data_IF_737791053402
#
_entry.id   IF_737791053402
#
_cell.length_a   1.000
_cell.length_b   1.000
_cell.length_c   1.000
_cell.angle_alpha   90.00
_cell.angle_beta   90.00
_cell.angle_gamma   90.00
#
_symmetry.space_group_name_H-M   'P 1'
#
loop_
_entity.id
_entity.type
_entity.pdbx_description
1 polymer ?
#
# COMPACT_ATOMS: atom_id res chain seq x y z
N UNK A 1 54.99 46.06 10.32
CA UNK A 1 54.49 45.34 10.73
C UNK A 1 52.90 45.86 11.23
N UNK A 2 52.44 46.00 10.23
CA UNK A 2 50.91 46.87 10.00
C UNK A 2 49.94 46.73 9.01
N UNK A 3 50.74 46.19 7.77
CA UNK A 3 49.97 45.60 6.63
C UNK A 3 49.63 44.23 6.74
N UNK A 4 49.96 43.41 7.20
CA UNK A 4 49.74 41.81 7.64
C UNK A 4 48.42 42.34 8.69
N UNK A 5 48.33 42.89 9.53
CA UNK A 5 46.81 42.86 10.20
C UNK A 5 45.53 43.26 9.33
N UNK A 6 45.98 44.27 8.40
CA UNK A 6 44.62 44.93 7.79
C UNK A 6 44.29 43.68 7.12
N UNK A 7 44.99 42.96 6.00
CA UNK A 7 44.95 41.57 5.50
C UNK A 7 43.52 40.93 5.63
N UNK A 8 44.06 40.26 7.11
CA UNK A 8 43.33 39.53 7.75
C UNK A 8 41.59 39.33 8.22
N UNK A 9 41.43 40.58 8.58
CA UNK A 9 40.35 41.56 8.35
C UNK A 9 39.41 41.45 7.18
N UNK A 10 40.32 41.72 6.22
CA UNK A 10 39.19 41.82 4.93
C UNK A 10 39.20 40.57 4.78
N UNK A 11 39.61 39.30 5.03
CA UNK A 11 39.44 37.80 4.62
C UNK A 11 38.52 37.94 5.97
N UNK A 12 38.68 38.19 6.88
CA UNK A 12 37.48 37.75 7.87
C UNK A 12 35.90 38.05 7.55
N UNK A 13 35.82 39.51 6.91
CA UNK A 13 34.91 40.14 6.83
C UNK A 13 33.83 39.30 5.47
N UNK A 14 34.98 39.14 4.35
CA UNK A 14 34.28 38.10 3.13
C UNK A 14 33.54 36.69 3.50
N UNK A 15 34.41 35.76 4.24
CA UNK A 15 33.47 35.17 4.58
C UNK A 15 32.77 35.06 5.69
N UNK A 16 32.20 36.07 6.27
CA UNK A 16 30.90 36.44 6.68
C UNK A 16 29.58 36.80 5.81
N UNK A 17 30.03 36.83 4.62
CA UNK A 17 28.55 37.18 3.83
C UNK A 17 28.30 36.40 3.41
N UNK A 18 28.82 34.92 3.23
CA UNK A 18 28.72 33.77 2.44
C UNK A 18 27.92 33.07 3.37
N UNK A 19 27.49 32.58 4.60
CA UNK A 19 26.34 32.05 5.30
C UNK A 19 25.38 32.37 4.86
N UNK A 20 24.90 32.07 3.17
CA UNK A 20 23.38 31.75 3.21
C UNK A 20 22.97 30.81 4.02
N UNK A 21 22.09 31.21 5.18
CA UNK A 21 20.81 30.55 6.02
C UNK A 21 20.50 29.73 5.03
N UNK A 22 20.36 28.74 4.24
CA UNK A 22 20.00 28.29 4.12
C UNK A 22 18.77 27.37 5.46
N UNK A 23 17.45 28.06 5.22
CA UNK A 23 16.33 27.72 5.72
C UNK A 23 16.08 26.25 5.21
N UNK A 24 16.36 24.97 6.13
CA UNK A 24 16.15 24.27 5.88
C UNK A 24 14.61 23.90 6.34
N UNK A 25 13.91 24.12 5.42
CA UNK A 25 12.30 23.74 5.31
C UNK A 25 11.87 22.69 5.95
N UNK A 26 11.12 22.47 7.02
CA UNK A 26 10.54 21.24 7.53
C UNK A 26 9.87 20.70 6.54
N UNK A 27 10.29 18.87 6.44
CA UNK A 27 9.24 17.89 5.66
C UNK A 27 7.96 17.65 6.17
N UNK A 28 7.07 18.88 5.53
CA UNK A 28 5.57 18.61 5.01
C UNK A 28 5.24 18.57 3.96
N UNK A 29 6.07 17.51 3.09
CA UNK A 29 5.08 17.34 2.21
C UNK A 29 4.05 16.49 1.59
N UNK A 30 3.66 17.41 0.80
CA UNK A 30 2.16 16.25 -0.20
C UNK A 30 2.85 14.87 0.13
N UNK A 31 1.37 14.19 0.01
CA UNK A 31 2.09 12.72 -0.07
C UNK A 31 2.58 11.87 -0.84
N UNK A 32 2.60 12.87 -2.27
CA UNK A 32 3.12 12.60 -3.66
C UNK A 32 4.57 13.03 -3.65
N UNK A 33 5.19 14.09 -3.14
CA UNK A 33 6.19 14.83 -3.12
C UNK A 33 7.21 14.10 -2.11
N UNK A 34 8.55 14.19 -2.57
CA UNK A 34 9.38 13.94 -2.15
C UNK A 34 10.02 15.04 -1.30
N UNK A 35 10.69 14.65 0.08
CA UNK A 35 11.88 16.06 0.59
C UNK A 35 13.01 15.92 0.30
N UNK A 36 13.61 16.97 -0.64
CA UNK A 36 14.97 16.66 -0.22
C UNK A 36 15.67 16.60 0.78
N UNK A 37 17.01 15.94 0.61
CA UNK A 37 17.93 16.04 1.73
C UNK A 37 18.01 17.84 2.08
N UNK A 38 18.08 18.55 1.49
CA UNK A 38 17.86 20.14 2.22
C UNK A 38 16.35 20.31 2.69
N UNK A 39 15.22 19.91 2.33
CA UNK A 39 14.03 20.17 3.38
C UNK A 39 12.99 20.56 1.87
N UNK A 40 13.29 20.51 0.90
CA UNK A 40 12.56 21.04 0.11
C UNK A 40 11.36 19.96 -1.12
N UNK A 41 10.07 20.55 -1.44
CA UNK A 41 9.39 18.95 -1.54
C UNK A 41 9.31 19.24 -3.31
N UNK A 42 9.47 18.01 -4.07
CA UNK A 42 9.24 17.68 -5.15
C UNK A 42 9.45 16.61 -5.71
N UNK A 43 9.42 16.09 -7.34
CA UNK A 43 9.02 15.10 -7.64
C UNK A 43 10.76 14.55 -8.72
N UNK A 44 11.35 15.34 -8.72
CA UNK A 44 12.42 15.31 -9.68
C UNK A 44 13.54 14.49 -9.05
N UNK A 45 15.10 14.68 -9.35
CA UNK A 45 15.98 13.15 -8.88
C UNK A 45 16.63 14.40 -7.50
N UNK A 46 16.60 15.46 -7.84
CA UNK A 46 17.26 16.58 -7.26
C UNK A 46 16.11 16.42 -5.57
N UNK A 47 15.19 15.82 -5.76
CA UNK A 47 14.31 16.09 -4.42
C UNK A 47 14.34 14.57 -4.08
N UNK A 48 13.86 13.51 -4.88
CA UNK A 48 13.51 12.25 -4.84
C UNK A 48 14.73 11.08 -4.42
N UNK A 49 16.08 11.72 -5.77
CA UNK A 49 17.11 10.91 -5.33
C UNK A 49 17.81 10.92 -4.10
N UNK A 50 19.41 10.99 -4.37
CA UNK A 50 20.37 10.52 -2.71
C UNK A 50 19.98 11.87 -2.19
N UNK A 51 19.81 11.33 -0.49
CA UNK A 51 19.62 11.91 0.68
C UNK A 51 18.63 12.83 0.77
N UNK A 52 16.88 12.21 -0.23
CA UNK A 52 15.79 12.27 0.08
C UNK A 52 15.33 11.62 1.87
N UNK A 53 14.75 12.93 2.59
CA UNK A 53 14.45 12.56 3.77
C UNK A 53 12.81 11.82 3.98
N UNK A 54 11.94 12.05 3.03
CA UNK A 54 10.73 11.76 2.99
C UNK A 54 10.41 11.80 1.96
N UNK A 55 9.10 10.81 1.94
CA UNK A 55 8.18 10.89 0.67
C UNK A 55 8.91 9.67 -0.28
N UNK A 56 8.31 9.97 -1.69
CA UNK A 56 8.78 8.69 -2.90
C UNK A 56 10.05 8.63 -2.90
N UNK A 57 11.21 8.75 -2.18
CA UNK A 57 12.46 8.87 -2.26
C UNK A 57 12.88 7.14 -3.13
N UNK A 58 14.02 7.73 -3.92
CA UNK A 58 14.69 6.43 -4.76
C UNK A 58 15.63 6.71 -4.66
N UNK A 59 16.52 5.54 -3.78
CA UNK A 59 17.64 4.97 -3.27
C UNK A 59 18.63 4.60 -4.48
N UNK A 60 19.62 5.10 -4.10
CA UNK A 60 20.88 4.64 -5.31
C UNK A 60 21.20 2.95 -3.97
N UNK A 61 21.16 2.87 -4.11
CA UNK A 61 22.12 0.87 -3.24
C UNK A 61 21.38 0.86 -1.83
N UNK A 62 20.37 1.22 -1.24
CA UNK A 62 19.48 -0.16 -0.06
C UNK A 62 18.32 0.41 0.03
N UNK A 63 17.50 -1.03 -0.39
CA UNK A 63 16.36 -1.05 -0.46
C UNK A 63 15.37 -0.58 0.70
N UNK A 64 14.70 1.20 0.33
CA UNK A 64 13.11 1.28 1.17
C UNK A 64 12.89 2.76 0.24
N UNK A 65 12.89 2.62 -1.01
CA UNK A 65 12.13 3.02 -2.29
C UNK A 65 11.07 2.37 -3.39
N UNK A 66 10.07 2.59 -3.19
CA UNK A 66 9.13 1.47 -4.12
C UNK A 66 9.74 0.89 -5.52
N UNK A 67 9.45 -0.08 -5.35
CA UNK A 67 9.72 -1.01 -6.64
C UNK A 67 8.57 -1.35 -7.29
N UNK A 68 9.39 -2.24 -8.84
CA UNK A 68 8.13 -2.12 -9.71
C UNK A 68 7.04 -3.66 -8.83
N UNK A 69 5.82 -3.37 -8.93
CA UNK A 69 4.96 -4.52 -8.41
C UNK A 69 5.56 -6.19 -8.97
N UNK A 70 5.83 -5.96 -10.40
CA UNK A 70 6.80 -7.03 -10.86
C UNK A 70 7.47 -8.02 -10.29
N UNK A 71 8.30 -6.68 -9.29
CA UNK A 71 9.98 -6.94 -9.15
C UNK A 71 9.20 -7.82 -7.56
N UNK A 72 8.45 -7.35 -6.81
CA UNK A 72 8.20 -7.81 -5.57
C UNK A 72 6.76 -9.26 -5.92
N UNK A 73 6.25 -9.22 -6.46
CA UNK A 73 5.22 -10.01 -6.64
C UNK A 73 5.25 -11.37 -7.74
N UNK A 74 6.60 -11.68 -6.96
CA UNK A 74 6.72 -13.03 -7.94
C UNK A 74 6.00 -13.78 -8.30
N UNK A 75 5.67 -15.28 -9.53
CA UNK A 75 5.28 -16.39 -9.74
C UNK A 75 5.53 -17.18 -8.49
N UNK A 76 6.68 -17.25 -7.59
CA UNK A 76 6.49 -17.52 -6.70
C UNK A 76 5.73 -17.47 -5.32
N UNK A 77 6.32 -16.33 -5.00
CA UNK A 77 5.51 -15.98 -3.95
C UNK A 77 3.82 -15.86 -4.17
N UNK A 78 3.60 -15.72 -5.22
CA UNK A 78 2.00 -15.64 -5.66
C UNK A 78 1.44 -17.05 -5.40
N UNK A 79 2.73 -18.05 -5.84
CA UNK A 79 2.13 -19.64 -5.79
C UNK A 79 2.27 -20.13 -4.04
N UNK A 80 3.38 -19.54 -3.52
CA UNK A 80 3.54 -20.31 -2.15
C UNK A 80 2.11 -19.24 -1.20
N UNK A 81 1.06 -18.58 -1.77
CA UNK A 81 -0.08 -18.47 -1.18
C UNK A 81 -1.33 -19.18 -1.81
N UNK A 82 -1.39 -19.61 -3.02
CA UNK A 82 -2.16 -20.47 -3.67
C UNK A 82 -2.51 -22.04 -3.13
N UNK A 83 -0.84 -22.26 -2.43
CA UNK A 83 -0.56 -23.58 -1.93
C UNK A 83 -1.12 -23.63 -0.78
N UNK A 84 -1.60 -22.98 -0.19
CA UNK A 84 -2.20 -22.90 0.92
C UNK A 84 -3.44 -23.26 1.07
N UNK A 85 -4.22 -22.80 0.08
CA UNK A 85 -5.85 -23.34 -0.05
C UNK A 85 -5.67 -24.76 -0.33
N UNK A 86 -6.97 -25.40 -0.61
CA UNK A 86 -7.08 -26.62 -0.69
C UNK A 86 -7.17 -26.97 -2.05
N UNK A 87 -6.49 -28.51 -2.37
CA UNK A 87 -6.71 -28.94 -3.44
C UNK A 87 -7.94 -28.62 -4.64
N UNK A 88 -8.99 -28.37 -4.10
CA UNK A 88 -10.80 -28.60 -4.71
C UNK A 88 -11.48 -26.82 -4.65
N UNK A 89 -10.02 -25.91 -4.17
CA UNK A 89 -11.01 -24.78 -4.34
C UNK A 89 -10.84 -23.88 -5.12
N UNK A 90 -12.13 -23.15 -5.87
CA UNK A 90 -12.62 -22.86 -7.05
C UNK A 90 -12.01 -21.57 -7.47
N UNK A 91 -11.09 -20.58 -6.45
CA UNK A 91 -10.61 -19.82 -6.72
C UNK A 91 -9.16 -20.15 -7.15
N UNK A 92 -8.61 -21.39 -7.68
CA UNK A 92 -7.05 -21.72 -7.51
C UNK A 92 -7.24 -21.84 -9.01
N UNK A 93 -8.32 -21.65 -9.66
CA UNK A 93 -8.44 -21.87 -11.43
C UNK A 93 -9.06 -20.01 -11.94
N UNK A 94 -9.00 -19.14 -10.89
CA UNK A 94 -9.56 -17.70 -10.89
C UNK A 94 -8.22 -17.22 -10.94
N UNK A 95 -8.21 -16.95 -9.94
CA UNK A 95 -6.72 -15.74 -9.19
C UNK A 95 -5.51 -16.28 -9.92
N UNK A 96 -4.93 -15.83 -11.13
CA UNK A 96 -3.61 -15.79 -11.36
C UNK A 96 -2.53 -14.62 -10.75
N UNK A 97 -1.66 -14.92 -11.04
CA UNK A 97 -0.24 -13.85 -11.28
C UNK A 97 -0.27 -12.75 -11.97
N UNK A 98 -0.59 -13.25 -13.23
CA UNK A 98 -0.89 -12.57 -14.33
C UNK A 98 -2.08 -11.75 -14.44
N UNK A 99 -3.14 -12.28 -13.66
CA UNK A 99 -4.71 -11.25 -13.58
C UNK A 99 -4.13 -10.38 -12.69
N UNK A 100 -3.10 -10.52 -11.51
CA UNK A 100 -3.08 -9.10 -10.96
C UNK A 100 -1.66 -8.66 -11.21
N UNK A 101 -1.34 -8.84 -11.99
CA UNK A 101 0.26 -8.13 -12.48
C UNK A 101 -0.38 -6.58 -13.79
N UNK A 102 -1.09 -7.72 -14.45
CA UNK A 102 -2.09 -7.24 -15.23
C UNK A 102 -2.95 -5.78 -14.57
N UNK A 103 -3.72 -6.49 -13.53
CA UNK A 103 -4.76 -5.57 -13.10
C UNK A 103 -3.88 -3.87 -12.04
N UNK A 104 -2.87 -3.97 -11.68
CA UNK A 104 -1.63 -3.55 -10.83
C UNK A 104 -1.21 -2.35 -11.86
N UNK A 105 -0.54 -3.00 -13.04
CA UNK A 105 0.02 -2.15 -14.17
C UNK A 105 -1.05 -1.26 -14.52
N UNK A 106 -2.12 -1.28 -14.38
CA UNK A 106 -3.13 -0.32 -14.43
C UNK A 106 -3.48 0.85 -13.47
N UNK A 107 -2.64 0.96 -12.48
CA UNK A 107 -2.69 1.85 -11.76
C UNK A 107 -1.21 2.04 -11.52
N UNK A 108 -1.04 3.23 -12.22
CA UNK A 108 1.12 3.54 -12.46
C UNK A 108 1.53 3.53 -11.41
N UNK A 109 1.19 4.81 -10.31
CA UNK A 109 1.57 4.54 -8.94
C UNK A 109 1.57 3.69 -7.99
N UNK A 110 0.99 2.49 -8.01
CA UNK A 110 1.13 0.77 -7.85
C UNK A 110 1.84 0.10 -8.66
N UNK A 111 1.90 0.34 -10.07
CA UNK A 111 2.26 -0.81 -10.28
C UNK A 111 4.06 -0.23 -10.40
N UNK A 112 4.58 0.80 -10.55
CA UNK A 112 6.07 1.50 -10.25
C UNK A 112 6.57 1.72 -9.21
N UNK A 113 5.55 1.90 -8.38
CA UNK A 113 6.32 2.38 -7.03
C UNK A 113 5.27 1.71 -5.69
N UNK A 114 5.49 0.60 -5.27
CA UNK A 114 5.60 0.08 -4.05
C UNK A 114 6.32 -0.32 -3.06
N UNK A 115 6.04 -0.62 -1.98
CA UNK A 115 6.60 -0.95 -1.15
C UNK A 115 6.70 -2.57 -0.69
N UNK A 116 7.28 -3.80 -0.58
CA UNK A 116 7.36 -4.63 0.27
C UNK A 116 6.59 -5.06 1.33
N UNK A 117 6.52 -4.28 2.10
CA UNK A 117 5.54 -3.87 2.86
C UNK A 117 4.28 -3.70 2.77
N UNK A 118 3.72 -2.90 1.74
CA UNK A 118 2.92 -2.50 0.98
C UNK A 118 1.96 -4.02 0.15
N UNK A 119 2.87 -4.67 0.07
CA UNK A 119 2.59 -5.76 -1.15
C UNK A 119 2.11 -7.15 0.34
N UNK A 120 2.75 -6.96 1.31
CA UNK A 120 2.93 -8.02 2.22
C UNK A 120 1.29 -7.55 3.11
N UNK A 121 1.16 -6.74 3.06
CA UNK A 121 -0.11 -5.75 4.08
C UNK A 121 -1.52 -6.15 2.99
N UNK A 122 -1.53 -6.01 2.11
CA UNK A 122 -2.34 -6.14 0.64
C UNK A 122 -2.59 -7.74 0.83
N UNK A 123 -1.39 -8.73 0.49
CA UNK A 123 -1.60 -9.86 0.38
C UNK A 123 -2.23 -10.93 1.75
N UNK A 124 -2.00 -10.29 3.26
CA UNK A 124 -2.89 -10.58 3.89
C UNK A 124 -3.97 -10.31 4.09
N UNK A 125 -4.66 -9.51 3.66
CA UNK A 125 -5.99 -8.92 3.61
C UNK A 125 -6.67 -9.61 2.41
N UNK A 126 -6.13 -10.02 1.06
CA UNK A 126 -6.51 -10.86 0.66
C UNK A 126 -6.45 -12.35 0.96
N UNK A 127 -5.59 -12.92 1.50
CA UNK A 127 -5.75 -14.09 2.00
C UNK A 127 -7.02 -14.53 3.00
N UNK A 128 -6.88 -13.23 4.22
CA UNK A 128 -8.01 -13.93 4.91
C UNK A 128 -9.21 -13.65 4.56
N UNK A 129 -9.26 -12.54 3.68
CA UNK A 129 -10.62 -12.65 2.56
C UNK A 129 -11.26 -13.81 1.74
N UNK A 130 -10.22 -14.55 1.40
CA UNK A 130 -10.34 -15.27 0.15
C UNK A 130 -10.35 -16.51 1.00
N UNK A 131 -9.30 -16.67 2.09
CA UNK A 131 -9.15 -18.06 2.67
C UNK A 131 -7.71 -18.27 1.35
N UNK A 132 -6.94 -17.85 1.10
CA UNK A 132 -5.65 -18.03 0.32
C UNK A 132 -6.07 -18.18 -0.87
N UNK A 133 -7.08 -17.23 -1.41
CA UNK A 133 -7.52 -17.10 -3.22
C UNK A 133 -8.45 -18.86 -3.20
N UNK A 134 -8.98 -19.24 -2.17
CA UNK A 134 -10.19 -20.29 -2.15
C UNK A 134 -11.19 -19.57 -3.36
N UNK A 135 -11.79 -19.01 -2.31
CA UNK A 135 -12.94 -18.24 -2.40
C UNK A 135 -13.22 -17.04 -3.61
N UNK A 136 -14.14 -17.05 -4.59
CA UNK A 136 -14.55 -16.14 -5.51
C UNK A 136 -15.34 -15.48 -5.12
N UNK A 137 -16.43 -16.03 -4.11
CA UNK A 137 -17.79 -15.36 -3.78
C UNK A 137 -17.92 -15.75 -2.28
N UNK A 138 -18.08 -15.01 -1.83
CA UNK A 138 -19.31 -15.39 0.10
C UNK A 138 -19.49 -16.84 -0.31
N UNK A 139 -19.51 -17.53 0.86
CA UNK A 139 -20.17 -18.46 1.34
C UNK A 139 -21.25 -18.80 2.38
N UNK A 140 -22.73 -19.01 1.96
CA UNK A 140 -23.46 -18.90 2.24
C UNK A 140 -24.10 -17.54 2.68
N UNK A 141 -25.41 -16.96 2.06
CA UNK A 141 -25.72 -15.88 2.32
C UNK A 141 -26.16 -14.71 3.30
N UNK A 142 -25.33 -15.48 4.80
CA UNK A 142 -25.03 -14.59 6.24
C UNK A 142 -24.75 -13.31 6.05
N UNK A 143 -25.46 -12.48 4.89
CA UNK A 143 -25.49 -11.10 4.85
C UNK A 143 -26.99 -10.41 4.92
N UNK A 144 -27.82 -11.52 5.04
CA UNK A 144 -29.13 -11.20 5.23
C UNK A 144 -29.43 -9.65 5.89
N UNK A 145 -29.01 -9.55 6.99
CA UNK A 145 -29.34 -9.24 7.89
C UNK A 145 -28.22 -7.57 8.69
N UNK A 146 -26.86 -7.82 7.88
CA UNK A 146 -26.16 -6.58 7.85
C UNK A 146 -26.65 -5.04 6.63
N UNK A 147 -27.62 -6.10 6.18
CA UNK A 147 -28.15 -5.40 4.46
C UNK A 147 -29.72 -4.77 4.65
N UNK A 148 -29.83 -4.25 6.00
CA UNK A 148 -31.15 -2.97 6.45
C UNK A 148 -30.87 -1.92 6.60
N UNK A 149 -29.87 -1.08 6.27
CA UNK A 149 -29.83 0.46 6.65
C UNK A 149 -29.99 1.00 5.52
N UNK A 150 -31.32 1.48 5.10
CA UNK A 150 -31.37 2.36 3.88
C UNK A 150 -30.73 3.49 3.28
N UNK A 151 -29.82 4.05 3.78
CA UNK A 151 -28.75 5.30 4.03
C UNK A 151 -27.47 5.03 3.45
N UNK A 152 -27.28 3.78 3.39
CA UNK A 152 -25.80 4.09 2.77
C UNK A 152 -25.76 3.14 1.66
N UNK A 153 -25.78 3.89 0.16
CA UNK A 153 -25.66 3.26 -1.49
C UNK A 153 -24.49 2.24 -1.26
N UNK A 154 -24.52 0.87 -0.65
CA UNK A 154 -23.25 0.09 -0.85
C UNK A 154 -23.74 -1.39 -0.80
N UNK A 155 -23.74 -2.31 -1.52
CA UNK A 155 -24.26 -4.00 -2.00
C UNK A 155 -23.33 -4.76 -1.27
N UNK A 156 -23.80 -5.15 0.27
CA UNK A 156 -23.01 -5.45 1.04
C UNK A 156 -22.78 -7.12 0.82
N UNK A 157 -21.41 -7.38 0.73
CA UNK A 157 -20.50 -8.38 0.38
C UNK A 157 -19.43 -8.78 1.05
N UNK A 158 -19.43 -10.16 1.78
CA UNK A 158 -18.00 -10.50 2.21
C UNK A 158 -17.24 -11.11 1.21
N UNK A 159 -15.62 -11.91 1.62
CA UNK A 159 -14.49 -11.10 0.76
C UNK A 159 -14.31 -11.95 -0.82
N UNK A 160 -14.13 -11.50 -1.15
CA UNK A 160 -13.42 -11.24 -2.85
C UNK A 160 -12.55 -10.09 -3.47
N UNK A 161 -11.31 -10.21 -3.59
CA UNK A 161 -10.91 -9.72 -4.69
C UNK A 161 -11.63 -7.99 -5.38
N UNK A 162 -12.26 -8.83 -6.07
CA UNK A 162 -13.36 -8.24 -6.65
C UNK A 162 -14.56 -6.98 -5.74
N UNK A 163 -14.90 -7.46 -4.57
CA UNK A 163 -15.71 -6.80 -3.62
C UNK A 163 -14.84 -5.89 -2.54
N UNK A 164 -14.02 -5.72 -2.69
CA UNK A 164 -13.25 -4.61 -1.80
C UNK A 164 -13.75 -3.19 -2.47
N UNK A 165 -15.26 -2.94 -2.25
CA UNK A 165 -15.70 -1.75 -2.88
C UNK A 165 -16.16 -0.54 -2.07
N UNK A 166 -16.11 0.72 -2.06
CA UNK A 166 -15.85 1.30 -1.24
C UNK A 166 -16.92 2.69 -2.18
N UNK A 167 -18.12 2.58 -2.67
CA UNK A 167 -18.70 3.93 -3.21
C UNK A 167 -17.91 4.55 -3.78
N UNK A 168 -17.48 3.70 -4.99
CA UNK A 168 -16.90 4.48 -6.31
C UNK A 168 -16.90 3.89 -7.55
N UNK A 169 -17.20 4.82 -8.64
CA UNK A 169 -17.15 4.27 -9.97
C UNK A 169 -16.42 3.69 -11.01
N UNK A 170 -15.81 2.96 -10.48
CA UNK A 170 -15.49 2.24 -11.76
C UNK A 170 -15.51 3.07 -13.24
N UNK A 171 -14.66 3.25 -14.05
CA UNK A 171 -15.90 3.36 -15.36
C UNK A 171 -16.14 2.29 -16.28
N UNK A 172 -16.79 1.24 -15.26
CA UNK A 172 -17.57 0.05 -15.25
C UNK A 172 -18.69 0.27 -14.56
N UNK A 173 -20.06 0.11 -14.74
CA UNK A 173 -21.19 0.27 -13.52
C UNK A 173 -21.27 -1.15 -12.91
N UNK A 174 -20.65 -1.13 -12.38
CA UNK A 174 -20.64 -2.18 -10.89
C UNK A 174 -21.89 -2.41 -10.01
N UNK A 175 -22.55 -1.18 -10.13
CA UNK A 175 -23.72 -1.23 -9.67
C UNK A 175 -25.04 -1.98 -10.30
N UNK A 176 -24.70 -2.42 -11.45
CA UNK A 176 -25.72 -2.97 -12.33
C UNK A 176 -25.17 -4.51 -13.15
N UNK A 177 -23.55 -4.30 -13.23
CA UNK A 177 -23.36 -5.86 -12.99
C UNK A 177 -22.39 -6.19 -12.28
N UNK A 178 -22.56 -6.85 -10.94
CA UNK A 178 -21.94 -7.10 -9.58
C UNK A 178 -20.90 -8.81 -10.05
N UNK A 179 -21.54 -9.14 -11.12
CA UNK A 179 -21.24 -10.52 -11.38
C UNK A 179 -20.07 -10.49 -12.08
N UNK A 180 -19.89 -9.89 -13.02
CA UNK A 180 -18.64 -9.17 -13.89
C UNK A 180 -17.27 -9.55 -12.98
N UNK A 181 -17.68 -9.64 -11.81
CA UNK A 181 -16.27 -9.11 -10.74
C UNK A 181 -15.97 -10.78 -10.44
N UNK A 182 -16.55 -11.69 -10.59
CA UNK A 182 -16.34 -13.16 -10.15
C UNK A 182 -16.33 -14.06 -11.53
N UNK A 183 -16.42 -13.46 -12.71
CA UNK A 183 -16.05 -13.91 -14.09
C UNK A 183 -14.59 -13.39 -14.56
N UNK A 184 -14.42 -12.23 -14.17
CA UNK A 184 -12.78 -11.80 -14.51
C UNK A 184 -12.01 -11.29 -13.69
N UNK A 185 -10.77 -12.49 -13.57
CA UNK A 185 -9.93 -12.24 -12.79
C UNK A 185 -9.00 -10.72 -12.19
N UNK A 186 -8.64 -10.10 -13.62
CA UNK A 186 -8.13 -8.75 -13.65
C UNK A 186 -9.47 -8.18 -13.11
N UNK A 187 -10.64 -8.24 -13.62
CA UNK A 187 -11.07 -7.05 -13.27
C UNK A 187 -11.06 -6.72 -11.59
N UNK A 188 -11.55 -8.30 -11.49
CA UNK A 188 -11.31 -8.66 -9.74
C UNK A 188 -10.27 -7.53 -8.88
N UNK A 189 -9.16 -8.42 -9.31
CA UNK A 189 -7.98 -7.18 -9.10
C UNK A 189 -8.21 -5.93 -9.23
N UNK A 190 -8.61 -5.30 -10.11
CA UNK A 190 -8.28 -3.89 -10.39
C UNK A 190 -9.34 -3.26 -9.45
N UNK A 191 -10.83 -3.90 -8.65
CA UNK A 191 -11.42 -3.27 -7.87
C UNK A 191 -10.92 -3.60 -6.77
N UNK A 192 -10.26 -4.59 -6.36
CA UNK A 192 -9.24 -4.54 -5.01
C UNK A 192 -8.34 -3.65 -5.35
N UNK A 193 -7.48 -3.06 -5.98
CA UNK A 193 -6.74 -1.92 -5.68
C UNK A 193 -7.41 -0.67 -6.28
N UNK A 194 -8.49 -0.73 -6.48
CA UNK A 194 -9.19 0.74 -6.68
C UNK A 194 -9.24 1.14 -5.05
N UNK A 195 -9.65 0.19 -4.20
CA UNK A 195 -10.30 0.19 -3.07
C UNK A 195 -9.06 0.41 -2.13
N UNK A 196 -7.81 -0.42 -2.13
CA UNK A 196 -6.64 -0.32 -1.61
C UNK A 196 -6.07 1.28 -1.87
N UNK A 197 -5.62 1.37 -2.90
CA UNK A 197 -5.46 3.02 -3.33
C UNK A 197 -6.09 4.24 -2.58
N UNK A 198 -7.26 3.88 -2.67
CA UNK A 198 -8.21 4.94 -1.86
C UNK A 198 -8.52 5.07 -0.37
N UNK A 199 -8.61 3.76 0.28
CA UNK A 199 -8.89 3.74 1.44
C UNK A 199 -7.88 2.78 2.31
N UNK A 200 -6.88 2.46 2.06
CA UNK A 200 -5.71 1.41 2.86
C UNK A 200 -4.59 2.14 2.81
N UNK A 201 -4.11 2.29 1.22
CA UNK A 201 -2.74 3.05 1.01
C UNK A 201 -2.06 4.18 1.74
N UNK A 202 -3.26 5.43 2.36
CA UNK A 202 -3.03 6.72 2.73
C UNK A 202 -3.06 6.23 4.37
N UNK A 203 -3.38 5.26 4.96
CA UNK A 203 -3.47 4.91 6.35
C UNK A 203 -2.43 3.81 6.54
N UNK A 204 -1.44 3.77 5.34
CA UNK A 204 -0.20 2.51 5.79
C UNK A 204 0.87 2.69 6.61
N UNK A 205 1.27 4.39 6.67
CA UNK A 205 2.31 4.88 7.30
C UNK A 205 1.74 4.80 8.77
N UNK A 206 0.62 4.88 9.31
CA UNK A 206 -0.04 4.44 10.89
C UNK A 206 0.16 3.25 11.71
N UNK A 207 0.45 2.17 10.18
CA UNK A 207 1.23 0.43 10.92
C UNK A 207 -0.19 -0.58 9.88
N UNK A 208 0.00 -1.25 10.33
CA UNK A 208 -0.77 -2.70 9.49
C UNK A 208 -2.48 -2.74 10.26
N UNK A 209 -2.58 -2.10 11.62
CA UNK A 209 -3.62 -2.33 12.36
C UNK A 209 -4.17 -1.33 12.13
N UNK A 210 -4.41 -0.23 11.59
CA UNK A 210 -4.92 1.09 10.33
C UNK A 210 -5.32 0.48 9.06
N UNK A 211 -4.94 -0.71 9.05
CA UNK A 211 -5.54 -1.27 7.55
C UNK A 211 -6.36 -2.13 7.84
N UNK A 212 -6.21 -2.98 8.44
CA UNK A 212 -7.46 -3.78 8.88
C UNK A 212 -8.86 -2.48 9.32
N UNK A 213 -8.29 -1.30 10.07
CA UNK A 213 -9.83 -0.81 10.68
C UNK A 213 -10.11 -0.08 9.18
N UNK A 214 -9.30 0.50 8.56
CA UNK A 214 -9.57 0.94 7.19
C UNK A 214 -10.75 -0.43 6.57
N UNK A 215 -10.39 -1.51 6.62
CA UNK A 215 -10.74 -2.92 5.54
C UNK A 215 -12.22 -3.40 6.25
N UNK A 216 -12.34 -3.06 7.70
CA UNK A 216 -13.08 -3.69 8.54
C UNK A 216 -12.80 -3.01 10.01
N UNK A 217 -13.42 -2.08 10.10
CA UNK A 217 -13.45 -1.11 11.79
C UNK A 217 -14.17 -2.21 12.57
N UNK A 218 -14.74 -2.50 12.58
CA UNK A 218 -15.55 -3.47 13.48
C UNK A 218 -15.10 -5.04 14.15
N UNK A 219 -14.13 -5.38 13.27
CA UNK A 219 -12.98 -6.39 13.74
C UNK A 219 -12.21 -5.77 14.87
N UNK A 220 -11.73 -4.55 14.75
CA UNK A 220 -10.79 -3.69 16.08
C UNK A 220 -11.68 -3.44 17.41
N UNK A 221 -10.81 -3.21 18.70
CA UNK A 221 -11.48 -2.52 19.91
C UNK A 221 -12.05 -3.91 20.49
N UNK A 222 -11.29 -5.06 20.28
CA UNK A 222 -11.82 -6.35 20.90
C UNK A 222 -12.89 -6.95 19.72
N UNK A 223 -13.79 -6.40 18.61
CA UNK A 223 -15.00 -6.68 18.14
C UNK A 223 -15.14 -8.11 17.41
N UNK A 224 -13.40 -8.38 17.12
CA UNK A 224 -13.51 -9.48 16.59
C UNK A 224 -11.51 -10.19 16.20
N UNK A 225 -11.41 -10.24 17.64
CA UNK A 225 -9.69 -10.80 17.46
C UNK A 225 -9.39 -12.02 17.05
N UNK A 226 -10.14 -12.97 16.86
CA UNK A 226 -9.80 -13.88 16.29
C UNK A 226 -9.10 -13.59 14.03
N UNK A 227 -10.23 -12.68 13.59
CA UNK A 227 -9.74 -12.21 12.24
C UNK A 227 -8.64 -11.01 12.57
N UNK A 228 -8.29 -10.64 13.44
CA UNK A 228 -7.56 -9.50 13.61
C UNK A 228 -5.82 -10.14 13.38
N UNK A 229 -5.68 -10.86 14.77
CA UNK A 229 -4.84 -11.87 14.99
C UNK A 229 -3.97 -12.90 13.39
N UNK A 230 -4.91 -13.03 12.95
CA UNK A 230 -5.15 -14.07 11.63
C UNK A 230 -4.74 -12.90 10.48
N UNK A 231 -5.22 -12.06 9.99
CA UNK A 231 -4.29 -10.84 9.57
C UNK A 231 -3.17 -11.02 9.73
N UNK A 232 -2.97 -10.30 11.33
CA UNK A 232 -1.33 -10.18 11.63
C UNK A 232 -0.88 -11.35 11.45
N UNK A 233 -0.87 -12.84 11.58
CA UNK A 233 -0.30 -13.76 10.94
C UNK A 233 -0.17 -13.98 9.28
N UNK A 234 -0.83 -13.64 9.05
CA UNK A 234 -0.98 -13.57 7.36
C UNK A 234 0.23 -12.12 6.88
N UNK A 235 0.41 -11.26 7.23
CA UNK A 235 0.80 -10.41 7.25
C UNK A 235 2.25 -10.29 7.59
N UNK A 236 3.12 -11.14 8.94
CA UNK A 236 4.32 -11.60 9.06
C UNK A 236 4.68 -12.44 8.60
N UNK A 237 4.05 -13.28 7.75
CA UNK A 237 4.30 -14.71 6.81
C UNK A 237 4.97 -13.85 5.63
N UNK A 238 4.24 -13.25 5.33
CA UNK A 238 4.64 -12.42 4.26
C UNK A 238 5.42 -11.13 3.82
N UNK A 239 5.66 -10.93 5.30
CA UNK A 239 6.79 -9.79 5.51
C UNK A 239 7.89 -10.47 5.50
N UNK A 240 7.85 -12.04 6.21
CA UNK A 240 9.20 -12.69 5.76
C UNK A 240 9.57 -13.36 4.78
N UNK A 241 8.71 -13.72 3.73
CA UNK A 241 8.82 -14.40 2.30
C UNK A 241 9.16 -12.94 1.52
N UNK A 242 8.77 -12.03 1.98
CA UNK A 242 9.21 -10.52 1.21
C UNK A 242 10.36 -9.79 1.97
N UNK A 243 11.49 -10.46 2.80
CA UNK A 243 12.54 -9.97 3.68
C UNK A 243 12.43 -8.66 3.72
N UNK A 244 11.42 -8.07 4.52
CA UNK A 244 11.20 -6.75 4.88
C UNK A 244 10.33 -6.83 6.25
N UNK A 245 10.70 -5.57 7.54
CA UNK A 245 10.29 -5.78 8.42
C UNK A 245 8.96 -5.43 8.77
N UNK A 246 8.26 -5.94 9.73
CA UNK A 246 6.50 -5.70 9.78
C UNK A 246 5.97 -4.54 10.29
N UNK A 247 7.32 -3.71 10.82
CA UNK A 247 6.80 -2.35 11.61
C UNK A 247 6.24 -2.82 13.07
N UNK A 248 5.90 -1.82 13.86
CA UNK A 248 4.61 -1.40 14.88
C UNK A 248 3.38 -1.28 14.48
N UNK A 249 2.58 -1.15 15.69
CA UNK A 249 1.34 -1.05 15.35
C UNK A 249 0.67 -1.88 13.74
N UNK A 250 0.86 -3.58 15.07
CA UNK A 250 0.03 -4.46 14.03
C UNK A 250 -1.36 -4.82 14.35
N UNK A 251 -1.74 -4.41 15.35
CA UNK A 251 -3.41 -4.63 16.10
C UNK A 251 -3.92 -3.39 15.76
N UNK A 252 -5.60 -3.79 15.71
CA UNK A 252 -6.48 -2.90 16.01
C UNK A 252 -6.93 -3.40 16.95
#
# INVERSE_FOLDING_TARGET
MAFTKISLVIFLSLVGLYSITAKSQNCGCAPNLCCSQFGYCGTNDAHCGAGCQSGPCRSNGTSNGGESVSSIVTQQFFNNITKKAGGGCAGKRFYTHDSFINAANTFPNFGSFVTRREIAAMFAHYSHGTGHFCYIQAINGTLSDACKEPQIQMPCHPPGIGYFVRGERLNIDLLRQPELVGSNPTLGFKTSLRFWMNSVRPVLNQGFGATIRAINGSECNGGNLGAVNERIRYYRDYCGQLAVDPGSNLSC
#
